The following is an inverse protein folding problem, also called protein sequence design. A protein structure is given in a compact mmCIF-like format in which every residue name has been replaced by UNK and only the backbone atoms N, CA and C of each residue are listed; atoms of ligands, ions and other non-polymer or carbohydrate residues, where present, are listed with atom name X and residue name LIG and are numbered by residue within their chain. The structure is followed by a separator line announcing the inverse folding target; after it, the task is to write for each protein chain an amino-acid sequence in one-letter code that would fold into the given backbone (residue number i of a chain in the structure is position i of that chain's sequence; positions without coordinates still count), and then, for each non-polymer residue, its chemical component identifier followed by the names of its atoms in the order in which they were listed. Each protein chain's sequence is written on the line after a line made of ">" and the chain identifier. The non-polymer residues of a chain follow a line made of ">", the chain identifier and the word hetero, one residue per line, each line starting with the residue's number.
data_IF_313552035718
#
_entry.id   IF_313552035718
#
_cell.length_a   1.000
_cell.length_b   1.000
_cell.length_c   1.000
_cell.angle_alpha   90.00
_cell.angle_beta   90.00
_cell.angle_gamma   90.00
#
_symmetry.space_group_name_H-M   'P 1'
#
loop_
_entity.id
_entity.type
_entity.pdbx_description
1 polymer ?
#
# COMPACT_ATOMS: atom_id res chain seq x y z
N UNK A 1 -4.37 -8.38 31.73
CA UNK A 1 -3.27 -7.65 32.03
C UNK A 1 -1.66 -7.84 32.45
N UNK A 2 -1.94 -9.51 33.43
CA UNK A 2 -0.18 -9.76 33.49
C UNK A 2 0.47 -10.40 32.28
N UNK A 3 0.00 -10.90 31.04
CA UNK A 3 0.50 -10.64 29.87
C UNK A 3 1.51 -9.57 28.93
N UNK A 4 0.68 -8.67 29.32
CA UNK A 4 1.13 -7.02 29.07
C UNK A 4 2.37 -6.34 29.87
N UNK A 5 2.14 -6.94 31.39
CA UNK A 5 3.25 -6.72 32.16
C UNK A 5 4.04 -7.23 32.54
N UNK A 6 4.30 -8.39 31.89
CA UNK A 6 5.51 -9.34 31.38
C UNK A 6 6.27 -8.85 30.16
N UNK A 7 4.95 -8.41 29.38
CA UNK A 7 5.92 -7.91 28.25
C UNK A 7 6.11 -6.31 27.90
N UNK A 8 6.53 -6.06 29.14
CA UNK A 8 6.75 -4.60 29.04
C UNK A 8 6.37 -3.59 28.56
N UNK A 9 5.07 -4.09 28.12
CA UNK A 9 3.86 -2.71 27.34
C UNK A 9 4.84 -2.22 25.96
N UNK A 10 5.62 -3.48 25.31
CA UNK A 10 6.23 -3.10 24.18
C UNK A 10 5.10 -3.56 23.22
N UNK A 11 5.35 -2.32 22.15
CA UNK A 11 4.24 -2.27 20.76
C UNK A 11 2.89 -2.39 21.39
N UNK A 12 2.56 -1.72 22.40
CA UNK A 12 0.57 -1.36 22.78
C UNK A 12 1.21 -0.23 22.76
N UNK A 13 -0.58 0.39 21.76
CA UNK A 13 -0.80 1.84 21.50
C UNK A 13 -1.14 1.69 22.92
N UNK A 14 -0.91 3.40 23.11
CA UNK A 14 -1.10 4.03 24.19
C UNK A 14 -0.79 3.49 25.96
N UNK A 15 0.33 2.92 25.62
CA UNK A 15 0.77 2.20 26.86
C UNK A 15 0.79 3.28 28.08
N UNK A 16 1.33 4.59 28.32
CA UNK A 16 1.41 5.60 28.90
C UNK A 16 -0.10 5.74 29.98
N UNK A 17 -1.11 5.67 29.34
CA UNK A 17 -2.27 5.79 29.59
C UNK A 17 -2.96 4.37 30.44
N UNK A 18 -2.48 3.36 29.70
CA UNK A 18 -3.17 1.42 29.93
C UNK A 18 -2.21 1.68 31.54
N UNK A 19 -0.34 1.75 31.75
CA UNK A 19 0.39 1.77 32.64
C UNK A 19 -0.27 2.74 33.83
N UNK A 20 -0.77 4.02 34.34
CA UNK A 20 -1.14 5.01 34.73
C UNK A 20 -2.68 4.37 35.15
N UNK A 21 -3.46 3.79 34.42
CA UNK A 21 -4.63 3.41 34.81
C UNK A 21 -4.92 2.34 36.18
N UNK A 22 -3.80 1.07 35.34
CA UNK A 22 -3.36 0.11 35.98
C UNK A 22 -2.70 0.14 37.42
N UNK A 23 -1.84 1.39 37.87
CA UNK A 23 -1.47 1.96 38.53
C UNK A 23 -2.10 2.11 39.75
N UNK A 24 -3.39 3.06 38.99
CA UNK A 24 -4.64 3.71 40.01
C UNK A 24 -5.55 2.42 40.29
N UNK A 25 -5.68 1.50 39.82
CA UNK A 25 -6.43 0.36 39.73
C UNK A 25 -5.86 -0.28 41.45
N UNK A 26 -4.40 -0.33 40.87
CA UNK A 26 -3.78 -1.18 42.22
C UNK A 26 -3.48 -0.37 43.44
N UNK A 27 -3.27 0.63 43.13
CA UNK A 27 -3.03 1.72 44.52
C UNK A 27 -4.12 2.01 45.53
N UNK A 28 -5.76 0.97 44.85
CA UNK A 28 -6.54 1.24 45.46
C UNK A 28 -6.39 0.55 46.62
N UNK A 29 -7.21 0.82 48.01
CA UNK A 29 -7.46 -0.67 49.47
C UNK A 29 -8.51 -1.19 49.39
N UNK A 30 -9.25 -1.11 48.75
CA UNK A 30 -10.43 -1.78 47.98
C UNK A 30 -10.69 -2.59 47.20
N UNK A 31 -11.16 -3.67 46.88
CA UNK A 31 -11.42 -4.28 45.48
C UNK A 31 -12.45 -3.52 44.70
N UNK A 32 -12.19 -3.62 43.65
CA UNK A 32 -12.34 -3.11 42.33
C UNK A 32 -12.96 -4.08 41.49
N UNK A 33 -14.43 -3.73 41.32
CA UNK A 33 -15.45 -5.03 40.38
C UNK A 33 -15.76 -4.11 38.93
N UNK A 34 -15.38 -4.66 38.13
CA UNK A 34 -15.55 -3.89 36.87
C UNK A 34 -16.58 -4.93 35.92
N UNK A 35 -17.68 -4.20 35.61
CA UNK A 35 -18.93 -4.66 34.78
C UNK A 35 -18.82 -4.29 33.55
N UNK A 36 -18.71 -5.10 32.30
CA UNK A 36 -18.86 -4.61 30.81
C UNK A 36 -20.73 -4.79 30.74
N UNK A 37 -21.33 -3.77 30.42
CA UNK A 37 -22.51 -3.34 30.14
C UNK A 37 -22.55 -3.03 28.07
N UNK A 38 -23.23 -3.24 27.60
CA UNK A 38 -23.98 -3.11 26.36
C UNK A 38 -24.56 -1.37 26.45
N UNK A 39 -23.74 -0.92 25.07
CA UNK A 39 -24.87 0.07 25.11
C UNK A 39 -25.88 0.29 24.68
N UNK A 40 -26.71 -0.98 24.45
CA UNK A 40 -27.86 -0.90 23.77
C UNK A 40 -28.90 -0.69 25.77
N UNK A 41 -28.21 -0.92 26.64
CA UNK A 41 -28.83 -0.75 27.95
C UNK A 41 -28.90 0.62 28.50
N UNK A 42 -30.38 1.15 28.18
CA UNK A 42 -30.02 2.87 28.41
C UNK A 42 -30.17 3.04 29.67
N UNK A 43 -29.15 2.20 30.49
CA UNK A 43 -29.22 2.91 32.37
C UNK A 43 -28.85 4.49 32.12
N UNK A 44 -29.90 5.21 33.11
CA UNK A 44 -29.61 6.18 33.52
C UNK A 44 -27.93 7.28 33.38
N UNK A 45 -27.32 6.26 34.20
CA UNK A 45 -26.29 6.83 34.62
C UNK A 45 -25.04 6.59 33.11
N UNK A 46 -25.28 5.79 32.36
CA UNK A 46 -24.54 5.17 30.98
C UNK A 46 -24.93 6.61 30.21
N UNK A 47 -26.09 6.81 30.05
CA UNK A 47 -26.67 7.82 29.24
C UNK A 47 -25.76 9.26 29.76
N UNK A 48 -25.88 9.61 30.60
CA UNK A 48 -25.16 10.89 31.61
C UNK A 48 -23.56 10.78 31.78
N UNK A 49 -22.99 9.64 31.57
CA UNK A 49 -21.36 9.42 31.62
C UNK A 49 -20.91 9.53 29.68
N UNK A 50 -21.88 9.04 29.12
CA UNK A 50 -21.45 9.57 27.50
C UNK A 50 -22.13 10.78 26.60
N UNK A 51 -22.84 11.45 27.73
CA UNK A 51 -23.39 12.90 27.52
C UNK A 51 -21.73 13.80 27.80
N UNK A 52 -21.61 13.40 29.25
CA UNK A 52 -20.40 14.24 29.57
C UNK A 52 -19.34 13.82 28.84
N UNK A 53 -18.67 12.62 27.98
CA UNK A 53 -17.57 12.68 27.04
C UNK A 53 -18.14 13.30 26.44
N UNK A 54 -19.25 13.15 25.89
CA UNK A 54 -19.45 14.44 24.55
C UNK A 54 -19.45 15.55 24.49
N UNK A 55 -19.76 16.11 25.73
CA UNK A 55 -19.33 17.74 26.06
C UNK A 55 -17.71 17.91 26.27
N UNK A 56 -17.08 16.75 26.77
CA UNK A 56 -15.75 16.57 27.38
C UNK A 56 -14.76 16.79 25.69
N UNK A 57 -15.11 16.20 24.58
CA UNK A 57 -14.63 15.66 22.80
C UNK A 57 -15.48 17.23 22.59
N UNK A 58 -15.80 18.20 22.73
CA UNK A 58 -15.70 19.72 22.36
C UNK A 58 -15.40 20.62 22.84
N UNK A 59 -14.96 20.35 23.63
CA UNK A 59 -14.35 21.34 24.71
C UNK A 59 -12.88 21.75 23.46
N UNK A 60 -12.75 23.31 23.59
CA UNK A 60 -11.96 23.79 22.71
C UNK A 60 -10.44 23.37 23.41
N UNK A 61 -10.11 23.32 24.81
CA UNK A 61 -9.04 22.88 25.88
C UNK A 61 -9.33 21.61 26.08
N UNK A 62 -7.91 21.16 25.72
CA UNK A 62 -7.99 19.94 26.68
C UNK A 62 -7.74 19.29 27.87
N UNK A 63 -8.71 18.60 28.90
CA UNK A 63 -8.27 18.53 30.29
C UNK A 63 -6.86 17.78 30.86
N UNK A 64 -6.29 18.36 31.41
CA UNK A 64 -5.12 17.97 32.40
C UNK A 64 -5.17 16.30 32.92
N UNK A 65 -4.95 15.87 32.30
CA UNK A 65 -4.83 14.20 33.23
C UNK A 65 -3.82 13.91 33.87
N UNK A 66 -3.77 14.35 35.26
CA UNK A 66 -2.14 13.29 35.71
C UNK A 66 -2.40 11.96 35.39
N UNK A 67 -1.09 11.33 34.19
CA UNK A 67 -0.45 9.90 34.50
C UNK A 67 0.50 9.57 34.75
N UNK A 68 0.81 10.66 35.69
CA UNK A 68 2.09 10.15 36.58
C UNK A 68 1.89 8.60 37.44
N UNK A 69 2.90 7.93 37.92
CA UNK A 69 3.04 6.41 37.91
C UNK A 69 3.24 6.44 39.41
N UNK A 70 3.58 6.03 40.98
CA UNK A 70 3.91 5.38 41.86
C UNK A 70 5.20 4.71 41.88
N UNK A 71 6.33 5.19 42.03
CA UNK A 71 7.65 4.27 41.46
C UNK A 71 7.98 2.98 42.32
N UNK A 72 6.68 2.65 42.97
CA UNK A 72 6.56 1.24 43.73
C UNK A 72 5.42 0.47 42.51
N UNK A 73 4.65 0.44 41.79
CA UNK A 73 3.95 0.37 40.70
C UNK A 73 4.20 0.53 39.32
N UNK A 74 5.35 1.32 39.30
CA UNK A 74 5.73 1.23 37.69
C UNK A 74 6.50 -0.17 37.33
N UNK A 75 5.78 -0.51 35.99
CA UNK A 75 6.44 -1.18 35.40
C UNK A 75 7.92 -0.61 34.68
N UNK A 76 9.13 -0.88 34.77
CA UNK A 76 10.39 -0.67 33.64
C UNK A 76 10.78 -1.55 32.15
N UNK A 77 10.14 -2.56 32.17
CA UNK A 77 10.73 -3.27 30.94
C UNK A 77 10.01 -4.55 31.00
N UNK A 78 10.13 -5.05 30.32
CA UNK A 78 9.74 -6.78 29.81
C UNK A 78 10.36 -7.43 31.07
N UNK A 79 9.75 -8.57 31.68
CA UNK A 79 10.07 -9.51 32.23
C UNK A 79 11.11 -10.56 31.29
N UNK A 80 12.41 -10.38 32.15
CA UNK A 80 13.55 -11.58 31.20
C UNK A 80 13.32 -12.61 30.78
N UNK A 81 12.34 -13.30 31.78
CA UNK A 81 11.73 -14.50 31.84
C UNK A 81 10.76 -15.04 30.55
N UNK A 82 10.36 -13.53 30.40
CA UNK A 82 9.49 -13.67 29.48
C UNK A 82 9.38 -13.15 28.04
N UNK A 83 11.45 -12.22 27.94
CA UNK A 83 10.94 -11.99 26.51
C UNK A 83 11.37 -12.43 25.49
N UNK A 84 11.01 -12.54 24.76
CA UNK A 84 11.52 -13.19 23.09
C UNK A 84 12.00 -12.06 22.32
N UNK A 85 13.08 -13.01 21.45
CA UNK A 85 14.00 -11.84 20.26
C UNK A 85 12.89 -11.37 19.48
N UNK A 86 11.90 -11.30 19.19
CA UNK A 86 10.92 -10.67 18.42
C UNK A 86 10.36 -9.43 19.47
N UNK A 87 10.18 -9.38 20.46
CA UNK A 87 9.96 -8.70 21.05
C UNK A 87 10.89 -7.72 21.83
N UNK A 88 12.31 -8.24 22.10
CA UNK A 88 13.29 -7.39 22.35
C UNK A 88 13.67 -6.60 20.74
N UNK A 89 13.63 -7.03 19.32
CA UNK A 89 13.45 -6.57 18.54
C UNK A 89 13.09 -5.05 18.35
N UNK A 90 11.30 -5.33 18.81
CA UNK A 90 10.37 -3.83 18.51
C UNK A 90 10.51 -2.99 19.78
N UNK A 91 11.39 -3.46 21.07
CA UNK A 91 11.76 -2.29 21.69
C UNK A 91 12.68 -1.86 21.48
N UNK A 92 13.75 -1.92 20.68
CA UNK A 92 14.50 -1.80 20.15
C UNK A 92 14.53 -0.72 19.27
N UNK A 93 13.40 -1.50 18.37
CA UNK A 93 13.44 -0.74 17.01
C UNK A 93 12.52 0.85 17.35
N UNK A 94 11.53 0.45 18.57
CA UNK A 94 10.77 1.64 19.11
C UNK A 94 11.73 2.73 19.77
N UNK A 95 12.80 2.47 20.35
CA UNK A 95 14.05 3.55 21.05
C UNK A 95 14.55 4.18 19.89
N UNK A 96 15.07 3.20 18.81
CA UNK A 96 15.94 3.94 17.96
C UNK A 96 15.04 4.84 16.98
N UNK A 97 13.85 4.70 16.37
CA UNK A 97 12.58 5.45 16.12
C UNK A 97 12.75 6.83 16.82
N UNK A 98 12.92 6.56 18.28
CA UNK A 98 12.12 7.99 18.88
C UNK A 98 13.86 9.29 17.76
N UNK A 99 14.89 8.43 17.64
CA UNK A 99 16.42 8.98 17.58
C UNK A 99 16.25 9.02 15.87
N UNK A 100 15.44 8.49 14.97
CA UNK A 100 15.82 8.25 13.83
C UNK A 100 15.21 9.52 13.20
N UNK A 101 16.10 10.22 12.28
CA UNK A 101 15.69 11.82 11.30
C UNK A 101 14.76 11.21 10.21
N UNK A 102 13.70 12.32 10.39
CA UNK A 102 12.63 12.13 9.18
C UNK A 102 12.56 11.64 8.07
N UNK A 103 12.32 11.33 7.12
CA UNK A 103 12.79 10.91 5.91
C UNK A 103 12.49 11.44 5.05
N UNK A 104 12.77 13.20 5.03
CA UNK A 104 11.90 13.88 3.99
C UNK A 104 11.52 13.69 2.44
N UNK A 105 11.83 12.72 1.98
CA UNK A 105 11.48 12.36 1.30
C UNK A 105 10.63 10.93 0.74
N UNK A 106 10.72 10.24 1.79
CA UNK A 106 9.59 9.43 1.59
C UNK A 106 8.17 9.95 2.20
N UNK A 107 8.41 11.21 3.17
CA UNK A 107 7.21 11.73 3.54
C UNK A 107 6.49 12.73 2.65
N UNK A 108 7.44 13.35 1.91
CA UNK A 108 6.93 14.37 0.28
C UNK A 108 6.33 12.98 -0.26
N UNK A 109 6.64 11.94 -0.68
CA UNK A 109 6.22 10.65 -1.74
C UNK A 109 4.86 10.14 -0.64
N UNK A 110 4.77 10.03 0.63
CA UNK A 110 3.65 9.60 0.90
C UNK A 110 2.47 10.29 1.36
N UNK A 111 2.47 11.87 1.32
CA UNK A 111 1.73 12.94 0.95
C UNK A 111 0.92 12.58 -0.31
N UNK A 112 1.58 13.12 -1.85
CA UNK A 112 2.03 12.84 -2.74
C UNK A 112 1.15 11.58 -3.26
N UNK A 113 1.18 10.31 -2.79
CA UNK A 113 0.00 8.77 -2.13
C UNK A 113 -0.81 9.52 -1.85
N UNK A 114 -1.06 9.66 -0.75
CA UNK A 114 -2.75 10.17 -0.10
C UNK A 114 -3.24 10.87 -0.95
N UNK A 115 -2.95 12.30 -1.11
CA UNK A 115 -3.27 13.31 -2.57
C UNK A 115 -3.43 11.96 -3.21
N UNK A 116 -3.25 11.25 -4.33
CA UNK A 116 -3.23 10.77 -5.11
C UNK A 116 -4.49 9.67 -4.77
N UNK A 117 -4.54 9.38 -3.43
CA UNK A 117 -5.59 8.26 -3.67
C UNK A 117 -6.91 9.39 -3.42
N UNK A 118 -7.07 10.35 -2.79
CA UNK A 118 -7.75 11.63 -2.79
C UNK A 118 -8.50 11.95 -4.59
N UNK A 119 -7.92 11.84 -5.04
CA UNK A 119 -8.03 12.75 -6.48
C UNK A 119 -8.93 11.30 -6.91
N UNK A 120 -8.25 10.51 -6.67
CA UNK A 120 -8.45 8.95 -8.22
C UNK A 120 -9.55 8.17 -7.70
N UNK A 121 -9.66 8.33 -5.96
CA UNK A 121 -10.48 7.03 -5.47
C UNK A 121 -11.54 7.63 -4.78
N UNK A 122 -11.06 8.84 -4.14
CA UNK A 122 -11.98 9.48 -3.65
C UNK A 122 -11.85 9.26 -1.90
N UNK A 123 -10.58 8.69 -1.52
CA UNK A 123 -10.01 8.06 -0.28
C UNK A 123 -9.39 8.77 0.63
N UNK A 124 -9.37 8.51 1.36
CA UNK A 124 -8.27 9.43 2.77
C UNK A 124 -7.88 8.25 3.62
N UNK A 125 -6.68 7.47 2.75
CA UNK A 125 -5.84 6.32 3.37
C UNK A 125 -4.98 6.56 4.62
N UNK A 126 -4.47 6.41 5.44
CA UNK A 126 -3.58 6.39 6.62
C UNK A 126 -2.33 5.71 6.12
N UNK A 127 -1.04 6.35 6.25
CA UNK A 127 0.33 5.88 5.97
C UNK A 127 0.54 4.73 6.09
N UNK A 128 -0.15 4.17 7.40
CA UNK A 128 0.00 2.71 7.09
C UNK A 128 -0.76 1.44 6.08
N UNK A 129 -2.18 2.42 6.31
CA UNK A 129 -2.79 1.82 4.96
C UNK A 129 -1.92 1.46 3.49
N UNK A 130 -1.47 2.84 2.87
CA UNK A 130 -0.81 2.63 1.94
C UNK A 130 0.49 1.78 2.15
N UNK A 131 1.03 1.92 3.10
CA UNK A 131 2.21 0.49 3.15
C UNK A 131 1.88 -0.69 3.01
N UNK A 132 0.50 -0.95 3.77
CA UNK A 132 0.25 -2.47 3.87
C UNK A 132 -0.46 -2.73 2.48
N UNK A 133 -0.83 -1.78 1.35
CA UNK A 133 -1.27 -1.91 0.47
C UNK A 133 -0.35 -1.83 -0.71
N UNK A 134 0.72 -1.47 -0.42
CA UNK A 134 1.77 -2.49 -1.43
C UNK A 134 2.18 -3.51 -1.16
N UNK A 135 1.68 -3.86 -0.08
CA UNK A 135 2.15 -5.42 0.28
C UNK A 135 1.06 -6.70 -0.19
N UNK A 136 0.02 -6.04 -0.91
CA UNK A 136 -0.88 -6.96 -1.20
C UNK A 136 -0.86 -7.97 -2.05
N UNK A 137 -1.50 -8.88 -1.94
CA UNK A 137 -0.92 -10.26 -2.37
C UNK A 137 -1.24 -10.06 -4.33
N UNK A 138 -2.05 -9.81 -4.64
CA UNK A 138 -2.31 -9.51 -5.99
C UNK A 138 -1.23 -8.85 -7.08
N UNK A 139 -0.17 -8.09 -6.12
CA UNK A 139 0.86 -7.85 -6.68
C UNK A 139 2.44 -8.46 -5.97
N UNK A 140 2.53 -8.78 -7.38
CA UNK A 140 3.63 -9.66 -7.39
C UNK A 140 4.98 -9.48 -6.83
N UNK A 141 6.08 -10.02 -6.02
CA UNK A 141 6.83 -9.73 -5.11
C UNK A 141 8.13 -8.68 -5.85
N UNK A 142 8.54 -8.68 -6.91
CA UNK A 142 9.12 -7.84 -7.58
C UNK A 142 8.99 -6.25 -7.52
N UNK A 143 7.38 -6.21 -8.37
CA UNK A 143 6.44 -5.05 -7.63
C UNK A 143 6.48 -4.47 -6.73
N UNK A 144 6.16 -5.03 -6.06
CA UNK A 144 6.32 -4.50 -4.24
C UNK A 144 7.24 -4.06 -4.17
N UNK A 145 8.27 -4.60 -4.00
CA UNK A 145 9.47 -4.15 -3.89
C UNK A 145 9.76 -2.77 -4.49
N UNK A 146 9.89 -2.88 -5.98
CA UNK A 146 10.02 -1.65 -6.63
C UNK A 146 8.80 -0.39 -6.44
N UNK A 147 7.87 -0.54 -6.07
CA UNK A 147 6.82 0.70 -5.30
C UNK A 147 7.43 1.01 -4.07
N UNK A 148 7.59 0.23 -3.12
CA UNK A 148 8.55 0.49 -1.45
C UNK A 148 9.87 0.99 -2.11
N UNK A 149 10.84 0.91 -2.83
CA UNK A 149 11.70 1.74 -3.25
C UNK A 149 11.60 3.12 -3.79
N UNK A 150 10.64 2.96 -4.60
CA UNK A 150 9.91 4.34 -5.48
C UNK A 150 9.38 5.13 -4.17
N UNK A 151 8.56 4.78 -3.50
CA UNK A 151 7.92 5.64 -2.05
C UNK A 151 9.38 5.92 -1.58
N UNK A 152 10.18 5.20 -0.80
CA UNK A 152 11.74 5.90 0.15
C UNK A 152 12.11 6.56 -0.97
N UNK A 153 12.44 6.72 -2.70
CA UNK A 153 12.93 7.17 -3.15
C UNK A 153 14.63 6.69 -2.80
N UNK A 154 14.54 5.34 -2.89
CA UNK A 154 15.71 4.89 -2.88
C UNK A 154 16.24 4.24 -4.29
N UNK A 155 15.73 4.13 -4.96
CA UNK A 155 16.46 4.21 -6.35
C UNK A 155 17.77 5.39 -6.75
N UNK A 156 19.22 4.49 -7.47
CA UNK A 156 20.24 5.81 -7.58
C UNK A 156 20.08 6.09 -9.27
N UNK A 157 18.97 7.03 -9.31
CA UNK A 157 18.42 7.55 -10.63
C UNK A 157 18.62 9.21 -9.82
N UNK A 158 19.05 10.42 -11.52
CA UNK A 158 18.70 11.66 -11.52
C UNK A 158 19.91 12.35 -11.02
N UNK A 159 19.25 13.40 -10.10
CA UNK A 159 19.97 14.35 -9.21
C UNK A 159 20.87 13.24 -8.14
N UNK A 160 20.66 11.89 -7.91
CA UNK A 160 21.55 11.45 -6.92
C UNK A 160 23.04 11.21 -8.08
N UNK A 161 23.05 10.72 -8.70
CA UNK A 161 24.53 10.79 -9.77
C UNK A 161 25.44 11.49 -9.78
N UNK A 162 24.69 13.19 -9.07
CA UNK A 162 25.62 14.32 -9.38
C UNK A 162 26.09 14.72 -8.06
N UNK A 163 25.89 13.91 -6.77
CA UNK A 163 26.34 13.83 -5.82
C UNK A 163 27.86 12.87 -5.94
N UNK A 164 28.01 12.26 -7.44
CA UNK A 164 29.58 11.41 -7.17
C UNK A 164 30.46 12.30 -7.89
N UNK A 165 31.83 11.72 -8.65
CA UNK A 165 32.97 12.43 -9.24
C UNK A 165 31.97 12.50 -10.63
N UNK A 166 32.75 13.63 -11.38
CA UNK A 166 31.99 14.06 -12.52
C UNK A 166 31.94 12.61 -13.78
N UNK A 167 32.42 11.76 -13.89
CA UNK A 167 32.66 10.76 -15.10
C UNK A 167 31.46 10.44 -14.93
N UNK A 168 30.59 10.27 -13.67
CA UNK A 168 29.24 9.40 -13.20
C UNK A 168 28.12 10.41 -13.50
N UNK A 169 28.56 11.58 -14.02
CA UNK A 169 27.84 12.85 -14.22
C UNK A 169 26.10 12.45 -15.08
N UNK A 170 27.16 12.05 -16.56
CA UNK A 170 25.94 11.92 -17.70
C UNK A 170 25.16 10.72 -17.21
N UNK A 171 24.98 9.89 -15.96
CA UNK A 171 23.88 9.06 -15.43
C UNK A 171 22.92 9.39 -14.92
N UNK A 172 22.90 11.02 -14.55
CA UNK A 172 21.81 11.54 -13.98
C UNK A 172 20.99 12.11 -15.15
N UNK A 173 21.49 11.92 -16.24
CA UNK A 173 20.36 12.57 -17.46
C UNK A 173 19.96 11.82 -18.73
N UNK A 174 18.75 12.14 -18.88
CA UNK A 174 17.63 11.40 -20.24
C UNK A 174 18.63 11.42 -21.31
N UNK A 175 19.18 10.74 -22.01
CA UNK A 175 19.73 11.05 -23.44
C UNK A 175 19.10 11.38 -24.83
N UNK A 176 17.11 10.59 -24.03
CA UNK A 176 16.47 11.03 -25.37
C UNK A 176 16.17 12.25 -25.02
N UNK A 177 15.83 12.75 -23.95
CA UNK A 177 14.89 13.85 -23.89
C UNK A 177 15.49 15.12 -23.28
N UNK A 178 16.10 15.45 -24.38
CA UNK A 178 16.85 16.95 -24.02
C UNK A 178 18.31 17.17 -23.19
N UNK A 179 18.51 15.90 -22.41
CA UNK A 179 19.40 16.01 -21.44
C UNK A 179 18.51 16.46 -20.16
N UNK A 180 17.31 16.22 -20.04
CA UNK A 180 16.47 16.52 -19.00
C UNK A 180 17.06 15.11 -17.84
N UNK A 181 17.06 15.77 -16.36
CA UNK A 181 17.40 14.97 -15.05
C UNK A 181 16.28 13.95 -14.97
N UNK A 182 17.03 12.14 -15.00
CA UNK A 182 15.95 10.92 -15.21
C UNK A 182 15.46 10.57 -14.03
N UNK A 183 15.01 11.80 -13.49
CA UNK A 183 13.79 11.16 -11.85
C UNK A 183 13.08 9.94 -12.47
N UNK A 184 11.94 9.53 -11.15
CA UNK A 184 11.40 8.64 -11.07
C UNK A 184 10.76 9.06 -12.20
N UNK A 185 9.58 10.29 -11.69
CA UNK A 185 9.06 10.82 -12.36
C UNK A 185 8.76 10.80 -13.91
N UNK A 186 9.95 11.59 -14.09
CA UNK A 186 9.97 11.26 -15.37
C UNK A 186 10.59 9.87 -16.12
N UNK A 187 10.89 8.94 -15.74
CA UNK A 187 10.57 7.54 -15.92
C UNK A 187 9.54 6.92 -16.58
N UNK A 188 8.45 7.32 -15.21
CA UNK A 188 7.31 6.29 -15.21
C UNK A 188 6.43 7.55 -15.87
N UNK A 189 6.72 8.74 -16.31
CA UNK A 189 5.02 9.58 -16.16
C UNK A 189 5.84 11.01 -17.57
N UNK A 190 7.05 11.27 -17.58
CA UNK A 190 7.55 12.06 -18.43
C UNK A 190 8.31 11.56 -20.19
N UNK A 191 9.23 11.03 -19.73
CA UNK A 191 9.92 10.30 -20.49
C UNK A 191 9.46 9.83 -22.23
N UNK A 192 10.01 10.79 -23.10
CA UNK A 192 9.76 10.59 -24.26
C UNK A 192 10.41 9.59 -25.57
N UNK A 193 11.14 8.74 -24.77
CA UNK A 193 11.90 7.31 -25.12
C UNK A 193 10.10 6.50 -25.63
N UNK A 194 10.91 5.57 -26.37
CA UNK A 194 9.47 4.40 -27.05
C UNK A 194 9.62 3.62 -25.31
N UNK A 195 8.30 3.06 -24.90
CA UNK A 195 7.92 2.17 -24.01
C UNK A 195 6.93 2.91 -23.19
N UNK A 196 7.29 4.07 -22.74
CA UNK A 196 6.21 4.81 -21.45
C UNK A 196 4.77 5.08 -22.06
N UNK A 197 4.92 5.94 -23.24
CA UNK A 197 3.62 5.96 -23.52
C UNK A 197 3.08 4.99 -24.26
N UNK A 198 3.47 3.84 -25.17
CA UNK A 198 2.68 2.50 -25.59
C UNK A 198 2.06 2.12 -24.44
N UNK A 199 2.93 1.59 -23.31
CA UNK A 199 2.38 0.59 -22.10
C UNK A 199 0.99 1.31 -21.58
N UNK A 200 1.26 3.35 -21.72
CA UNK A 200 0.07 3.65 -20.95
C UNK A 200 -1.18 3.81 -21.93
N UNK A 201 -0.89 3.81 -23.40
CA UNK A 201 -2.25 4.00 -24.13
C UNK A 201 -2.60 2.42 -23.92
N UNK A 202 -1.92 1.27 -23.65
CA UNK A 202 -2.60 0.00 -23.88
C UNK A 202 -3.29 -0.35 -22.46
N UNK A 203 -2.44 0.06 -21.20
CA UNK A 203 -3.16 0.20 -19.60
C UNK A 203 -4.44 1.04 -19.99
N UNK A 204 -4.83 2.35 -20.82
CA UNK A 204 -5.86 3.29 -21.05
C UNK A 204 -6.72 2.34 -21.32
N UNK A 205 -6.78 1.60 -22.51
CA UNK A 205 -8.01 0.99 -23.55
C UNK A 205 -7.91 -0.51 -22.18
N UNK A 206 -7.19 -1.15 -21.85
CA UNK A 206 -7.80 -1.69 -20.48
C UNK A 206 -8.72 -1.84 -19.37
N UNK A 207 -8.23 -0.27 -19.10
CA UNK A 207 -9.16 0.74 -17.87
C UNK A 207 -10.32 0.65 -18.75
N UNK A 208 -10.73 1.23 -20.01
CA UNK A 208 -11.55 1.47 -20.30
C UNK A 208 -12.42 0.71 -20.66
N UNK A 209 -11.68 -0.45 -21.38
CA UNK A 209 -12.82 -1.54 -21.60
C UNK A 209 -13.19 -2.43 -20.41
N UNK A 210 -12.94 -2.21 -19.10
CA UNK A 210 -13.65 -2.48 -17.74
C UNK A 210 -14.55 -1.17 -17.10
N UNK A 211 -14.97 -0.44 -18.10
CA UNK A 211 -15.55 0.69 -17.55
C UNK A 211 -14.82 1.34 -16.11
N UNK A 212 -13.24 1.58 -16.11
CA UNK A 212 -12.93 2.51 -15.04
C UNK A 212 -11.97 3.50 -15.57
N UNK A 213 -12.59 4.83 -14.99
CA UNK A 213 -12.44 6.09 -15.79
C UNK A 213 -10.84 6.33 -15.64
N UNK A 214 -10.12 6.05 -16.46
CA UNK A 214 -8.75 6.81 -17.08
C UNK A 214 -8.89 7.99 -16.62
N UNK A 215 -7.43 8.12 -15.66
CA UNK A 215 -6.54 9.35 -15.49
C UNK A 215 -5.35 9.49 -15.71
N UNK A 216 -4.92 10.34 -16.99
CA UNK A 216 -3.69 10.61 -17.22
C UNK A 216 -2.45 10.58 -15.80
N UNK A 217 -1.51 9.29 -16.22
CA UNK A 217 -0.87 9.07 -15.64
C UNK A 217 -0.12 10.11 -14.26
N UNK A 218 -0.45 10.69 -12.96
CA UNK A 218 0.80 11.09 -12.46
C UNK A 218 1.51 9.94 -11.52
N UNK A 219 2.61 10.67 -10.84
CA UNK A 219 3.89 10.33 -9.84
C UNK A 219 2.21 10.00 -8.36
N UNK A 220 1.29 10.61 -8.35
CA UNK A 220 0.49 10.96 -7.07
C UNK A 220 -0.08 9.51 -7.24
N UNK A 221 -0.80 9.46 -8.39
CA UNK A 221 -1.79 8.30 -8.94
C UNK A 221 -1.06 6.92 -9.01
N UNK A 222 0.48 7.04 -9.09
CA UNK A 222 0.77 5.90 -9.28
C UNK A 222 1.53 5.37 -7.82
N UNK A 223 1.56 6.06 -6.81
CA UNK A 223 2.33 5.82 -5.77
C UNK A 223 1.46 5.54 -4.98
N UNK A 224 -0.46 5.68 -5.29
CA UNK A 224 -1.23 5.16 -4.73
C UNK A 224 -2.17 4.28 -5.51
N UNK A 225 -1.78 3.46 -6.56
CA UNK A 225 -2.05 2.50 -7.32
C UNK A 225 -2.10 0.94 -6.72
N UNK A 226 -1.86 0.94 -5.71
CA UNK A 226 -1.70 -0.52 -4.98
C UNK A 226 -3.13 -0.38 -3.66
N UNK A 227 -3.50 0.80 -3.55
CA UNK A 227 -4.90 1.52 -2.64
C UNK A 227 -5.86 1.76 -3.42
N UNK A 228 -6.39 1.40 -4.23
CA UNK A 228 -7.80 1.32 -5.32
C UNK A 228 -8.86 1.24 -4.83
N UNK A 229 -10.04 2.25 -4.77
CA UNK A 229 -11.30 2.27 -3.90
C UNK A 229 -12.28 2.60 -5.01
N UNK A 230 -13.34 1.29 -5.26
CA UNK A 230 -14.30 1.72 -6.43
C UNK A 230 -15.82 1.24 -5.66
N UNK A 231 -16.87 2.17 -6.00
CA UNK A 231 -17.95 2.01 -5.59
C UNK A 231 -19.17 2.04 -6.78
N UNK A 232 -20.09 1.03 -6.85
CA UNK A 232 -21.06 1.40 -7.68
C UNK A 232 -22.05 2.10 -6.95
N UNK A 233 -22.92 3.02 -7.84
CA UNK A 233 -24.23 3.73 -7.79
C UNK A 233 -24.70 3.15 -6.45
N UNK A 234 -25.11 2.17 -5.76
CA UNK A 234 -25.83 1.48 -4.96
C UNK A 234 -24.94 1.65 -3.71
N UNK A 235 -23.68 2.30 -3.72
CA UNK A 235 -22.52 2.22 -2.71
C UNK A 235 -21.60 1.00 -2.57
N UNK A 236 -21.64 -0.24 -2.60
CA UNK A 236 -21.54 -1.30 -3.06
C UNK A 236 -19.81 -1.55 -3.55
N UNK A 237 -18.94 -1.95 -2.99
CA UNK A 237 -17.58 -2.27 -3.20
C UNK A 237 -17.39 -3.05 -4.27
N UNK A 238 -16.44 -2.62 -5.18
CA UNK A 238 -16.42 -3.51 -6.67
C UNK A 238 -14.64 -3.89 -6.34
N UNK A 239 -14.93 -4.85 -5.78
CA UNK A 239 -13.62 -6.08 -5.54
C UNK A 239 -12.46 -6.09 -6.85
N UNK A 240 -13.79 -6.67 -7.64
CA UNK A 240 -13.11 -7.13 -8.93
C UNK A 240 -12.20 -6.33 -9.65
N UNK A 241 -12.45 -4.88 -9.75
CA UNK A 241 -11.88 -3.82 -10.59
C UNK A 241 -11.47 -3.18 -9.96
N UNK A 242 -11.02 -3.26 -8.37
CA UNK A 242 -10.04 -2.69 -7.62
C UNK A 242 -9.07 -3.53 -7.72
N UNK A 243 -9.11 -5.56 -7.75
CA UNK A 243 -7.86 -6.11 -8.23
C UNK A 243 -7.37 -5.86 -9.45
N UNK A 244 -8.30 -5.41 -10.81
CA UNK A 244 -8.25 -5.40 -12.03
C UNK A 244 -6.75 -4.00 -11.88
N UNK A 245 -7.36 -3.33 -11.84
CA UNK A 245 -6.72 -1.66 -11.23
C UNK A 245 -5.56 -1.68 -11.01
N UNK A 246 -5.41 -2.49 -10.20
CA UNK A 246 -4.38 -2.95 -8.83
C UNK A 246 -3.24 -3.80 -9.85
N UNK A 247 -3.63 -4.86 -10.32
CA UNK A 247 -2.76 -5.98 -11.17
C UNK A 247 -2.25 -4.77 -12.77
N UNK A 248 -2.68 -4.42 -13.11
CA UNK A 248 -2.81 -3.46 -14.57
C UNK A 248 -2.04 -2.88 -14.05
N UNK A 249 -1.82 -1.26 -13.39
CA UNK A 249 -1.57 -0.73 -13.15
C UNK A 249 -0.09 -0.78 -12.77
N UNK A 250 0.40 -1.48 -11.36
CA UNK A 250 1.29 -1.68 -11.13
C UNK A 250 2.29 -2.59 -11.70
N UNK A 251 1.58 -3.45 -12.80
CA UNK A 251 2.01 -3.93 -14.03
C UNK A 251 2.84 -3.17 -14.90
N UNK A 252 2.12 -1.76 -15.26
CA UNK A 252 2.40 -0.97 -15.94
C UNK A 252 3.53 -0.54 -15.70
N UNK A 253 3.68 -0.06 -14.43
CA UNK A 253 4.84 0.82 -14.28
C UNK A 253 6.21 -0.10 -13.89
N UNK A 254 6.01 -1.08 -13.38
CA UNK A 254 6.89 -2.04 -13.31
C UNK A 254 7.62 -2.49 -14.75
N UNK A 255 7.04 -2.55 -16.15
CA UNK A 255 7.18 -2.60 -17.41
C UNK A 255 7.80 -1.43 -17.89
N UNK A 256 7.71 -0.37 -17.27
CA UNK A 256 8.29 0.80 -18.05
C UNK A 256 9.39 0.93 -17.29
N UNK A 257 9.89 0.40 -15.79
CA UNK A 257 10.72 0.84 -15.40
C UNK A 257 12.01 -0.28 -15.42
N UNK A 258 11.33 -1.42 -16.11
CA UNK A 258 12.01 -2.57 -16.13
C UNK A 258 12.62 -2.41 -17.69
N UNK A 259 11.77 -1.44 -19.18
CA UNK A 259 11.99 -1.52 -19.88
C UNK A 259 13.01 -0.45 -20.13
N UNK A 260 13.34 0.37 -19.18
CA UNK A 260 14.39 1.65 -19.09
C UNK A 260 15.41 1.18 -18.68
N UNK A 261 15.41 0.33 -17.43
CA UNK A 261 16.43 -0.46 -16.61
C UNK A 261 17.38 -1.16 -17.73
N UNK A 262 16.52 -2.05 -18.63
CA UNK A 262 17.50 -2.79 -19.72
C UNK A 262 17.87 -2.08 -20.88
N UNK A 263 17.17 -0.96 -21.58
CA UNK A 263 18.07 0.47 -22.52
C UNK A 263 19.17 1.07 -21.84
N UNK A 264 19.26 1.43 -20.51
CA UNK A 264 20.26 2.15 -20.21
C UNK A 264 21.47 1.36 -19.58
N UNK A 265 21.19 0.43 -19.12
CA UNK A 265 22.35 -0.97 -18.48
C UNK A 265 22.75 -1.89 -19.38
N UNK A 266 21.83 -2.41 -20.45
CA UNK A 266 22.28 -3.34 -21.44
C UNK A 266 22.24 -3.17 -22.55
N UNK A 267 21.73 -2.21 -22.91
CA UNK A 267 21.58 -1.80 -24.19
C UNK A 267 21.94 -0.45 -24.96
N UNK A 268 23.34 0.10 -24.09
CA UNK A 268 23.85 1.07 -24.29
C UNK A 268 22.89 2.25 -24.59
N UNK A 269 21.87 2.84 -24.10
CA UNK A 269 20.34 3.70 -24.08
C UNK A 269 19.89 2.99 -25.66
N UNK A 270 20.20 2.23 -26.55
CA UNK A 270 18.84 1.88 -27.76
C UNK A 270 17.92 2.08 -27.53
N UNK A 271 16.63 2.87 -28.05
CA UNK A 271 15.64 2.34 -27.48
C UNK A 271 15.55 0.94 -28.42
N UNK A 272 13.78 0.31 -27.56
CA UNK A 272 13.18 -0.44 -27.86
C UNK A 272 12.16 -0.17 -28.84
N UNK A 273 11.98 -1.26 -30.03
CA UNK A 273 10.68 -0.51 -30.94
C UNK A 273 9.57 -0.57 -30.21
N UNK A 274 8.68 0.04 -30.31
CA UNK A 274 6.85 -0.01 -30.11
C UNK A 274 6.40 -1.15 -30.03
N UNK A 275 6.77 -2.56 -31.13
CA UNK A 275 6.63 -3.51 -30.87
C UNK A 275 6.96 -5.09 -29.73
N UNK A 276 8.29 -4.41 -29.32
CA UNK A 276 8.77 -4.78 -28.65
C UNK A 276 8.52 -4.65 -26.90
N UNK A 277 7.93 -3.58 -27.11
CA UNK A 277 7.44 -3.03 -25.92
C UNK A 277 5.35 -3.73 -25.73
N UNK A 278 5.47 -3.04 -26.76
CA UNK A 278 4.02 -3.98 -27.13
C UNK A 278 3.50 -5.24 -26.38
N UNK A 279 4.34 -6.16 -26.99
CA UNK A 279 4.78 -7.81 -26.64
C UNK A 279 4.98 -8.15 -25.63
N UNK A 280 6.19 -7.22 -24.75
CA UNK A 280 6.47 -7.90 -23.68
C UNK A 280 4.80 -7.05 -22.49
N UNK A 281 4.15 -5.72 -22.89
CA UNK A 281 3.22 -5.82 -21.85
C UNK A 281 1.89 -6.81 -22.08
N UNK A 282 1.95 -7.13 -23.07
CA UNK A 282 0.86 -8.32 -23.87
C UNK A 282 1.29 -9.60 -22.82
N UNK A 283 2.61 -9.58 -23.27
CA UNK A 283 3.07 -11.10 -22.48
C UNK A 283 2.63 -11.35 -20.86
N UNK A 284 2.90 -9.97 -20.10
CA UNK A 284 3.09 -9.58 -18.69
C UNK A 284 1.83 -9.59 -18.49
N UNK A 285 0.64 -8.80 -18.93
CA UNK A 285 -0.84 -9.26 -18.40
C UNK A 285 -1.49 -10.62 -18.61
N UNK A 286 -0.89 -10.81 -20.09
CA UNK A 286 -1.85 -12.05 -20.01
C UNK A 286 -1.21 -13.61 -19.34
N UNK A 287 0.06 -13.64 -19.02
CA UNK A 287 0.59 -14.81 -17.98
C UNK A 287 0.07 -13.57 -16.59
N UNK A 288 -0.27 -13.27 -16.32
CA UNK A 288 -0.80 -12.78 -14.92
C UNK A 288 -2.24 -13.16 -15.37
N UNK A 289 -3.43 -13.35 -15.81
CA UNK A 289 -4.19 -14.27 -16.10
C UNK A 289 -4.47 -15.44 -15.94
N UNK A 290 -3.00 -16.23 -16.84
CA UNK A 290 -2.84 -17.47 -16.67
C UNK A 290 -2.88 -18.10 -15.37
N UNK A 291 -1.75 -17.14 -14.50
CA UNK A 291 -1.56 -17.35 -12.91
C UNK A 291 -2.72 -17.35 -12.58
N UNK A 292 -3.83 -16.47 -12.55
CA UNK A 292 -5.35 -16.03 -11.28
C UNK A 292 -5.99 -17.12 -11.88
N UNK A 293 -6.30 -17.42 -13.19
CA UNK A 293 -6.83 -18.88 -13.45
C UNK A 293 -6.25 -20.50 -12.81
N UNK A 294 -4.94 -20.15 -13.15
CA UNK A 294 -4.14 -21.33 -12.23
C UNK A 294 -4.44 -21.78 -10.57
N UNK A 295 -4.11 -20.57 -10.41
CA UNK A 295 -4.53 -20.46 -8.94
C UNK A 295 -6.32 -20.33 -8.36
N UNK A 296 -6.73 -20.77 -9.09
CA UNK A 296 -8.39 -21.58 -8.80
C UNK A 296 -8.36 -22.77 -8.85
N UNK A 297 -7.62 -23.87 -8.95
CA UNK A 297 -7.37 -25.15 -8.90
C UNK A 297 -7.48 -25.63 -6.87
N UNK A 298 -8.06 -26.61 -7.13
CA UNK A 298 -8.13 -27.12 -5.82
C UNK A 298 -7.20 -27.82 -4.80
N UNK A 299 -6.04 -27.92 -5.73
CA UNK A 299 -4.78 -28.18 -5.17
C UNK A 299 -3.99 -27.06 -3.93
N UNK A 300 -4.53 -26.09 -4.43
CA UNK A 300 -4.16 -24.71 -3.76
C UNK A 300 -4.52 -24.62 -2.13
N UNK A 301 -5.84 -25.41 -2.40
CA UNK A 301 -6.39 -25.63 -0.59
C UNK A 301 -7.25 -24.40 -0.66
N UNK A 302 -6.45 -23.77 0.64
CA UNK A 302 -6.40 -22.50 1.27
C UNK A 302 -5.99 -21.15 1.04
N UNK A 303 -5.11 -21.81 0.16
CA UNK A 303 -4.24 -20.87 -0.81
C UNK A 303 -4.78 -20.53 -2.40
N UNK A 304 -6.31 -21.19 -2.88
CA UNK A 304 -6.49 -20.98 -4.03
C UNK A 304 -7.56 -19.50 -3.96
N UNK A 305 -7.23 -19.42 -5.05
CA UNK A 305 -8.60 -18.21 -5.66
C UNK A 305 -9.91 -18.30 -5.69
N UNK A 306 -10.85 -17.95 -5.59
CA UNK A 306 -11.88 -18.46 -5.83
C UNK A 306 -12.32 -17.80 -7.18
N UNK A 307 -13.28 -18.93 -7.84
CA UNK A 307 -13.32 -18.49 -8.92
C UNK A 307 -14.16 -17.14 -9.72
N UNK A 308 -15.23 -16.95 -8.74
CA UNK A 308 -15.65 -15.60 -8.87
C UNK A 308 -14.69 -14.34 -8.76
N UNK A 309 -13.85 -14.47 -7.72
CA UNK A 309 -13.06 -13.92 -7.74
C UNK A 309 -12.34 -13.18 -9.17
N UNK A 310 -11.79 -14.03 -9.75
CA UNK A 310 -11.44 -14.36 -11.01
C UNK A 310 -11.95 -13.77 -12.58
N UNK A 311 -13.00 -14.17 -12.33
CA UNK A 311 -14.05 -13.88 -13.40
C UNK A 311 -14.75 -12.17 -13.10
N UNK A 312 -14.98 -12.12 -11.67
CA UNK A 312 -15.21 -10.67 -11.34
C UNK A 312 -13.50 -9.46 -11.89
N UNK A 313 -12.39 -9.99 -11.66
CA UNK A 313 -11.43 -9.04 -11.88
C UNK A 313 -11.51 -8.92 -13.59
N UNK A 314 -11.57 -10.23 -14.32
CA UNK A 314 -10.59 -10.03 -16.05
C UNK A 314 -12.39 -9.86 -17.08
N UNK A 315 -13.44 -9.87 -15.93
CA UNK A 315 -15.05 -9.78 -16.87
C UNK A 315 -14.99 -8.15 -18.00
N UNK A 316 -15.33 -7.92 -18.74
CA UNK A 316 -15.26 -7.24 -19.53
C UNK A 316 -13.64 -6.47 -20.21
N UNK A 317 -12.63 -7.53 -20.01
CA UNK A 317 -11.08 -7.36 -20.60
C UNK A 317 -10.87 -8.39 -21.69
N UNK A 318 -11.72 -9.87 -21.56
CA UNK A 318 -11.18 -10.99 -22.18
C UNK A 318 -11.16 -10.74 -23.99
N UNK A 319 -10.80 -11.05 -24.76
CA UNK A 319 -10.91 -11.04 -25.96
C UNK A 319 -11.77 -11.91 -26.50
N UNK A 320 -12.86 -11.49 -26.88
CA UNK A 320 -14.19 -12.15 -27.55
C UNK A 320 -15.12 -12.76 -26.65
N UNK A 321 -14.79 -12.13 -25.60
CA UNK A 321 -15.49 -12.56 -23.79
C UNK A 321 -17.39 -12.93 -24.58
N UNK A 322 -17.92 -12.22 -25.18
CA UNK A 322 -19.07 -12.63 -25.46
C UNK A 322 -19.67 -14.12 -26.21
N UNK A 323 -18.23 -14.34 -26.68
CA UNK A 323 -18.19 -16.10 -26.90
C UNK A 323 -17.94 -17.06 -26.70
N UNK A 324 -17.23 -16.61 -25.13
CA UNK A 324 -16.68 -17.78 -24.25
C UNK A 324 -17.73 -17.90 -23.16
N UNK A 325 -17.68 -19.42 -22.89
CA UNK A 325 -18.81 -19.50 -21.61
C UNK A 325 -18.47 -18.59 -20.31
N UNK A 326 -20.12 -18.83 -19.69
CA UNK A 326 -19.53 -18.04 -18.56
C UNK A 326 -18.38 -18.04 -17.94
N UNK A 327 -17.87 -19.90 -17.62
CA UNK A 327 -17.01 -19.68 -16.77
C UNK A 327 -15.65 -20.15 -17.85
N UNK A 328 -15.48 -19.07 -18.30
CA UNK A 328 -14.07 -19.43 -19.25
C UNK A 328 -12.41 -19.74 -18.20
N UNK A 329 -12.41 -19.58 -17.91
CA UNK A 329 -11.22 -20.39 -17.32
C UNK A 329 -11.37 -21.72 -17.32
N UNK A 330 -11.76 -22.61 -17.78
CA UNK A 330 -11.94 -23.90 -18.49
C UNK A 330 -11.32 -23.72 -20.03
N UNK A 331 -11.44 -22.64 -20.39
CA UNK A 331 -11.35 -22.67 -22.13
C UNK A 331 -9.96 -22.32 -21.99
N UNK A 332 -9.18 -22.97 -23.05
CA UNK A 332 -8.18 -22.77 -23.74
C UNK A 332 -8.16 -21.67 -24.51
N UNK A 333 -6.63 -21.36 -24.50
CA UNK A 333 -6.48 -19.86 -25.35
C UNK A 333 -6.99 -18.53 -24.70
N UNK A 334 -7.43 -18.57 -23.92
CA UNK A 334 -8.27 -17.09 -22.91
C UNK A 334 -7.07 -16.34 -23.16
N UNK A 335 -7.48 -14.73 -23.74
CA UNK A 335 -6.28 -14.27 -23.63
C UNK A 335 -6.78 -12.46 -23.03
N UNK A 336 -6.73 -11.87 -22.49
CA UNK A 336 -6.64 -10.39 -22.43
C UNK A 336 -6.93 -9.52 -23.70
N UNK A 337 -8.23 -8.95 -24.02
CA UNK A 337 -7.91 -8.74 -25.13
C UNK A 337 -7.45 -7.56 -25.00
N UNK A 338 -6.28 -6.87 -25.92
CA UNK A 338 -5.31 -6.18 -26.01
C UNK A 338 -5.27 -5.56 -27.28
N UNK A 339 -5.73 -4.28 -27.68
CA UNK A 339 -5.60 -3.60 -29.14
C UNK A 339 -4.70 -4.31 -29.99
#
# INVERSE_FOLDING_TARGET
>A
LKKNEDAGYIGVPNRNVIQATIANLRSRKQSTKITWTKTSNKLPEITKANDLARTGAGKEQDDLVDISIDPKLRITGAALSKLTQNRAYKAFREQKNRTLPVRNRTTANMRLAMEGARESFGTRPTEAQLWKSIRHRDIDRSTRYFLWMTMHDAYRIGGKWLNFAPQYHDRAYCTHCNNDIESMEHILVKCSSPGQKEVWDLTKSLLEWRNITWHTPKMSNILACAAPSFTSENGRRENGKERFFRIVVSSAVQTIWNARCERVIQRENAPFTSEEITNRWKKKINRRLELDCLMTRDRFGRKALKKDLVLHTWAGSILNEPQLPQDWMETDGVLVGIG
#
